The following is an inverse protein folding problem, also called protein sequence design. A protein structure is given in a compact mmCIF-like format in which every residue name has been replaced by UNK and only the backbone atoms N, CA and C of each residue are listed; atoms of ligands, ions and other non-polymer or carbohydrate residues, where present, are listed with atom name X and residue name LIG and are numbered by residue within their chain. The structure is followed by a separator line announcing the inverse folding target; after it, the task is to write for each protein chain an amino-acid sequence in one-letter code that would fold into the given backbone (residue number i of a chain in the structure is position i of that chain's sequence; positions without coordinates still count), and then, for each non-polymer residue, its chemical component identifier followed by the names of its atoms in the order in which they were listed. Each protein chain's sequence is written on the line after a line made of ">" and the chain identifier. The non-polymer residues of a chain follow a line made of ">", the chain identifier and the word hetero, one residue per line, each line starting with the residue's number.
data_IF_397031050318
#
_entry.id   IF_397031050318
#
_cell.length_a   1.000
_cell.length_b   1.000
_cell.length_c   1.000
_cell.angle_alpha   90.00
_cell.angle_beta   90.00
_cell.angle_gamma   90.00
#
_symmetry.space_group_name_H-M   'P 1'
#
loop_
_entity.id
_entity.type
_entity.pdbx_description
1 polymer ?
#
# COMPACT_ATOMS: atom_id res chain seq x y z
N UNK A 1 -5.28 -11.99 7.73
CA UNK A 1 -4.81 -12.29 9.33
C UNK A 1 -3.46 -12.23 9.46
N UNK A 2 -2.56 -11.82 9.62
CA UNK A 2 -0.80 -11.97 9.66
C UNK A 2 -0.71 -13.54 9.64
N UNK A 3 0.54 -13.75 9.21
CA UNK A 3 0.75 -15.81 9.37
C UNK A 3 2.30 -15.43 10.45
N UNK A 4 2.40 -16.42 11.13
CA UNK A 4 3.28 -16.87 11.79
C UNK A 4 4.73 -16.57 11.07
N UNK A 5 6.33 -15.82 11.31
CA UNK A 5 7.16 -15.54 10.97
C UNK A 5 7.57 -16.33 10.14
N UNK A 6 7.81 -18.00 10.34
CA UNK A 6 8.34 -18.72 9.44
C UNK A 6 7.31 -19.34 8.18
N UNK A 7 6.06 -18.35 8.04
CA UNK A 7 5.35 -18.38 7.01
C UNK A 7 5.08 -17.54 5.74
N UNK A 8 4.47 -18.28 4.85
CA UNK A 8 4.98 -17.00 3.18
C UNK A 8 3.19 -16.32 4.04
N UNK A 9 3.13 -14.55 3.67
CA UNK A 9 1.92 -14.23 3.91
C UNK A 9 2.16 -13.52 2.03
N UNK A 10 0.99 -13.86 1.62
CA UNK A 10 0.75 -13.14 0.09
C UNK A 10 -0.14 -11.83 0.29
N UNK A 11 0.52 -10.71 -0.16
CA UNK A 11 -0.24 -9.72 -0.13
C UNK A 11 -0.33 -9.27 -1.50
N UNK A 12 -1.51 -8.58 -1.82
CA UNK A 12 -2.15 -7.32 -3.08
C UNK A 12 -2.55 -6.15 -2.61
N UNK A 13 -1.91 -5.21 -3.36
CA UNK A 13 -2.75 -4.35 -3.62
C UNK A 13 -3.25 -3.75 -4.95
N UNK A 14 -4.56 -3.22 -5.03
CA UNK A 14 -5.31 -2.96 -6.27
C UNK A 14 -5.11 -1.46 -6.32
N UNK A 15 -4.85 -0.66 -7.21
CA UNK A 15 -5.03 1.05 -7.51
C UNK A 15 -5.96 0.86 -8.70
N UNK A 16 -6.91 1.63 -8.89
CA UNK A 16 -7.94 1.48 -10.08
C UNK A 16 -8.35 2.99 -9.73
N UNK A 17 -7.41 4.30 -10.40
CA UNK A 17 -8.03 5.41 -10.75
C UNK A 17 -7.56 5.76 -8.99
N UNK A 18 -8.48 6.21 -8.58
CA UNK A 18 -8.44 6.86 -6.48
C UNK A 18 -8.83 5.53 -5.87
N UNK A 19 -9.12 4.86 -6.24
CA UNK A 19 -10.07 3.81 -5.79
C UNK A 19 -8.85 2.80 -5.21
N UNK A 20 -8.32 2.20 -4.14
CA UNK A 20 -7.04 1.85 -3.57
C UNK A 20 -7.44 0.44 -2.52
N UNK A 21 -7.45 -0.38 -2.62
CA UNK A 21 -7.82 -1.75 -1.96
C UNK A 21 -6.04 -2.48 -1.56
N UNK A 22 -6.39 -3.01 -0.15
CA UNK A 22 -5.11 -3.62 0.57
C UNK A 22 -6.24 -4.95 1.02
N UNK A 23 -4.98 -5.92 0.38
CA UNK A 23 -5.48 -7.38 1.01
C UNK A 23 -4.01 -8.03 1.55
N UNK A 24 -4.40 -8.69 2.33
CA UNK A 24 -3.88 -9.49 3.50
C UNK A 24 -4.59 -11.28 2.86
N UNK A 25 -3.68 -12.40 3.02
CA UNK A 25 -4.22 -13.74 2.75
C UNK A 25 -5.83 -13.73 2.19
N UNK A 26 -5.85 -13.13 1.22
CA UNK A 26 -7.07 -13.06 0.54
C UNK A 26 -8.54 -12.96 0.99
N UNK A 27 -7.49 -11.84 2.23
CA UNK A 27 -8.88 -10.53 2.72
C UNK A 27 -8.38 -9.53 2.74
N UNK A 28 -9.29 -8.52 2.04
CA UNK A 28 -9.63 -7.31 2.11
C UNK A 28 -9.11 -6.61 3.40
N UNK A 29 -8.33 -5.96 3.79
CA UNK A 29 -7.96 -5.38 4.80
C UNK A 29 -7.97 -3.94 4.96
N UNK A 30 -8.38 -3.43 3.69
CA UNK A 30 -8.39 -1.84 4.14
C UNK A 30 -9.17 -1.52 2.65
N UNK A 31 -9.77 -0.21 2.74
CA UNK A 31 -10.31 0.47 1.23
C UNK A 31 -10.89 1.58 1.45
N UNK A 32 -10.05 2.62 0.22
CA UNK A 32 -10.12 3.62 0.61
C UNK A 32 -9.79 4.19 -0.83
N UNK A 33 -10.39 6.15 -0.78
CA UNK A 33 -10.77 6.39 -1.68
C UNK A 33 -9.42 7.85 -1.68
N UNK A 34 -8.27 7.52 -2.75
CA UNK A 34 -7.37 8.88 -2.77
C UNK A 34 -7.53 10.08 -2.79
N UNK A 35 -7.40 11.10 -1.69
CA UNK A 35 -8.03 12.75 -2.11
C UNK A 35 -9.50 12.68 -1.83
N UNK A 36 -9.91 11.70 -1.74
CA UNK A 36 -11.62 12.22 -0.86
C UNK A 36 -11.21 13.25 0.62
N UNK A 37 -12.38 13.64 0.95
CA UNK A 37 -12.18 14.09 2.09
C UNK A 37 -11.55 13.66 3.49
N UNK A 38 -12.05 12.50 3.62
CA UNK A 38 -11.33 11.75 4.85
C UNK A 38 -10.07 11.41 4.53
N UNK A 39 -9.57 10.57 3.20
CA UNK A 39 -8.43 10.80 2.74
C UNK A 39 -7.29 11.76 3.68
N UNK A 40 -7.58 13.26 3.07
CA UNK A 40 -7.47 14.28 2.97
C UNK A 40 -6.85 14.84 4.62
N UNK A 41 -7.85 14.44 5.15
CA UNK A 41 -8.20 14.48 6.65
C UNK A 41 -6.92 13.66 7.75
N UNK A 42 -7.09 12.59 6.85
CA UNK A 42 -5.87 11.84 7.57
C UNK A 42 -4.59 11.96 7.42
N UNK A 43 -4.38 12.65 6.10
CA UNK A 43 -2.85 12.81 5.77
C UNK A 43 -2.38 14.18 6.76
N UNK A 44 -3.36 15.31 6.54
CA UNK A 44 -3.26 16.42 7.52
C UNK A 44 -2.96 15.77 8.65
N UNK A 45 -3.92 14.24 9.53
CA UNK A 45 -3.06 14.36 10.90
C UNK A 45 -2.10 13.42 10.97
N UNK A 46 -1.58 12.80 10.00
CA UNK A 46 0.05 11.87 10.11
C UNK A 46 1.41 12.24 9.94
N UNK A 47 2.30 11.72 9.89
CA UNK A 47 3.58 12.13 9.70
C UNK A 47 3.39 12.56 8.19
N UNK A 48 2.98 12.43 7.34
CA UNK A 48 2.99 12.83 5.84
C UNK A 48 2.57 14.14 5.85
N UNK A 49 1.51 14.93 6.51
CA UNK A 49 1.58 16.18 6.49
C UNK A 49 2.22 17.09 6.65
N UNK A 50 3.81 17.13 6.51
CA UNK A 50 5.00 17.75 6.34
C UNK A 50 5.57 17.65 4.71
N UNK A 51 4.57 16.75 3.79
CA UNK A 51 5.31 16.28 2.58
C UNK A 51 4.07 16.76 1.57
N UNK A 52 3.68 17.78 1.04
CA UNK A 52 2.69 18.63 0.23
C UNK A 52 2.91 17.89 -1.16
N UNK A 53 3.39 16.91 -1.50
CA UNK A 53 3.07 16.29 -2.68
C UNK A 53 2.48 14.53 -2.50
N UNK A 54 2.51 14.45 -1.34
CA UNK A 54 2.18 12.76 -0.59
C UNK A 54 1.00 12.68 -1.31
N UNK A 55 1.00 11.50 -2.00
CA UNK A 55 -0.44 10.96 -2.76
C UNK A 55 -0.75 11.36 -3.95
N UNK A 56 -0.56 12.68 -4.33
CA UNK A 56 -0.46 13.35 -5.61
C UNK A 56 -0.43 12.85 -6.63
N UNK A 57 0.79 12.38 -6.77
CA UNK A 57 1.12 11.44 -8.02
C UNK A 57 0.04 10.22 -8.58
N UNK A 58 -0.35 10.62 -9.80
CA UNK A 58 -1.03 9.86 -10.60
C UNK A 58 0.10 8.13 -11.19
N UNK A 59 1.44 8.66 -11.24
CA UNK A 59 1.53 7.50 -11.33
C UNK A 59 3.06 7.39 -10.52
N UNK A 60 3.71 6.62 -10.50
CA UNK A 60 5.15 6.24 -10.20
C UNK A 60 5.69 4.77 -10.14
N UNK A 61 6.98 4.77 -9.27
CA UNK A 61 7.55 3.32 -9.37
C UNK A 61 7.02 2.40 -8.02
N UNK A 62 7.17 0.91 -7.92
CA UNK A 62 7.07 0.13 -6.80
C UNK A 62 7.96 -0.02 -6.30
N UNK A 63 7.86 0.46 -5.21
CA UNK A 63 8.92 0.56 -4.09
C UNK A 63 8.93 -0.76 -3.07
N UNK A 64 10.20 -1.84 -3.34
CA UNK A 64 9.90 -2.82 -1.73
C UNK A 64 11.18 -1.85 -0.67
N UNK A 65 11.10 -1.80 0.38
CA UNK A 65 11.72 -1.26 1.50
C UNK A 65 11.86 -2.27 2.50
N UNK A 66 13.54 -2.59 2.28
CA UNK A 66 14.07 -3.73 3.17
C UNK A 66 15.48 -3.10 4.15
N UNK A 67 15.94 -2.01 3.97
CA UNK A 67 16.79 -1.36 4.74
C UNK A 67 16.55 -1.54 5.69
N UNK A 68 15.16 -1.54 6.83
CA UNK A 68 15.09 -1.76 8.14
C UNK A 68 15.46 -2.62 8.57
N UNK A 69 15.71 -3.02 10.31
CA UNK A 69 16.58 -4.14 10.57
C UNK A 69 15.29 -5.17 10.41
N UNK A 70 16.35 -6.58 10.32
CA UNK A 70 15.61 -7.56 9.94
C UNK A 70 15.89 -8.09 8.38
N UNK A 71 15.46 -9.43 7.80
CA UNK A 71 15.72 -9.78 7.20
C UNK A 71 14.54 -10.19 6.27
N UNK A 72 14.25 -9.29 4.81
CA UNK A 72 12.68 -9.15 4.47
C UNK A 72 13.20 -10.14 2.98
N UNK A 73 12.26 -11.35 2.83
CA UNK A 73 12.63 -12.59 1.64
C UNK A 73 11.12 -12.03 1.28
N UNK A 74 11.37 -11.62 -0.37
CA UNK A 74 9.92 -11.58 -0.99
C UNK A 74 10.24 -12.96 -2.28
N UNK A 75 8.96 -12.87 -2.59
CA UNK A 75 8.72 -14.26 -3.83
C UNK A 75 7.51 -14.36 -4.16
N UNK A 76 7.36 -14.41 -6.19
CA UNK A 76 5.90 -14.38 -6.53
C UNK A 76 5.61 -12.78 -7.14
N UNK A 77 6.37 -11.97 -7.42
CA UNK A 77 6.05 -10.14 -7.43
C UNK A 77 5.10 -10.78 -8.72
N UNK A 78 3.99 -10.27 -8.96
CA UNK A 78 3.83 -9.94 -10.53
C UNK A 78 2.76 -8.87 -10.35
N UNK A 79 2.96 -8.11 -11.46
CA UNK A 79 2.27 -6.60 -11.55
C UNK A 79 1.26 -6.77 -13.08
N UNK A 80 0.33 -6.26 -13.24
CA UNK A 80 -0.97 -6.41 -13.65
C UNK A 80 -1.44 -4.87 -13.94
N UNK A 81 -1.19 -3.83 -15.57
CA UNK A 81 -1.85 -2.70 -15.22
C UNK A 81 -3.24 -3.07 -15.59
N UNK A 82 -4.34 -2.00 -14.87
CA UNK A 82 -5.26 -1.98 -14.96
C UNK A 82 -5.92 -1.02 -16.65
N UNK A 83 -6.87 -1.58 -16.68
CA UNK A 83 -7.85 -0.05 -17.85
C UNK A 83 -8.37 1.20 -17.36
#
# INVERSE_FOLDING_TARGET
>A
MVLPFDHWNKTRVVVKGTHVEHWLNGRKVVEYELQSPDWKSRVAASKFAAYPDYGLAKSGLIGLQGDHPGTLSVRGIRVRALP
#
